data_IF_835408631303
#
_entry.id   IF_835408631303
#
_cell.length_a   1.000
_cell.length_b   1.000
_cell.length_c   1.000
_cell.angle_alpha   90.00
_cell.angle_beta   90.00
_cell.angle_gamma   90.00
#
_symmetry.space_group_name_H-M   'P 1'
#
loop_
_entity.id
_entity.type
_entity.pdbx_description
1 polymer ?
#
# COMPACT_ATOMS: atom_id res chain seq x y z
N UNK A 1 -5.09 3.57 -34.77
CA UNK A 1 -5.13 2.51 -33.51
C UNK A 1 -4.53 3.80 -32.25
N UNK A 2 -4.10 4.80 -33.03
CA UNK A 2 -3.86 6.63 -32.26
C UNK A 2 -5.21 6.94 -31.28
N UNK A 3 -6.18 6.94 -32.80
CA UNK A 3 -7.40 7.61 -32.28
C UNK A 3 -8.14 6.53 -30.85
N UNK A 4 -8.42 4.98 -30.92
CA UNK A 4 -8.52 4.06 -30.01
C UNK A 4 -7.60 4.19 -28.86
N UNK A 5 -6.27 4.00 -29.00
CA UNK A 5 -5.84 4.71 -27.20
C UNK A 5 -6.41 6.03 -27.10
N UNK A 6 -6.60 7.22 -27.64
CA UNK A 6 -7.24 8.46 -27.06
C UNK A 6 -8.30 8.13 -26.52
N UNK A 7 -9.14 7.10 -27.57
CA UNK A 7 -10.49 7.09 -26.68
C UNK A 7 -10.52 6.41 -25.55
N UNK A 8 -9.73 5.25 -25.09
CA UNK A 8 -9.32 4.84 -23.94
C UNK A 8 -9.03 5.30 -23.19
N UNK A 9 -8.50 6.69 -23.46
CA UNK A 9 -7.98 7.06 -22.09
C UNK A 9 -9.03 8.18 -21.60
N UNK A 10 -10.07 8.88 -22.51
CA UNK A 10 -10.89 9.61 -22.32
C UNK A 10 -11.57 9.39 -21.73
N UNK A 11 -12.04 7.78 -21.31
CA UNK A 11 -12.77 6.69 -20.98
C UNK A 11 -12.45 6.68 -19.60
N UNK A 12 -10.97 6.32 -19.13
CA UNK A 12 -10.59 6.31 -17.69
C UNK A 12 -10.50 7.56 -17.13
N UNK A 13 -10.24 9.49 -17.79
CA UNK A 13 -10.05 10.23 -17.30
C UNK A 13 -11.47 10.41 -16.51
N UNK A 14 -12.80 10.11 -17.62
CA UNK A 14 -14.19 10.26 -17.21
C UNK A 14 -14.51 9.36 -15.99
N UNK A 15 -14.21 8.22 -16.19
CA UNK A 15 -13.95 6.67 -14.95
C UNK A 15 -13.85 7.45 -13.66
N UNK A 16 -12.59 7.99 -13.23
CA UNK A 16 -11.64 8.90 -12.67
C UNK A 16 -12.85 9.72 -12.16
N UNK A 17 -12.90 10.67 -12.94
CA UNK A 17 -13.86 12.04 -11.98
C UNK A 17 -15.21 11.26 -11.65
N UNK A 18 -15.68 10.22 -12.66
CA UNK A 18 -17.31 9.74 -11.66
C UNK A 18 -16.89 9.03 -10.51
N UNK A 19 -15.68 8.36 -10.31
CA UNK A 19 -15.16 7.92 -9.15
C UNK A 19 -15.19 9.20 -7.62
N UNK A 20 -13.99 9.98 -8.14
CA UNK A 20 -14.02 10.87 -7.51
C UNK A 20 -15.34 11.69 -6.68
N UNK A 21 -16.45 11.91 -7.60
CA UNK A 21 -17.41 12.68 -7.57
C UNK A 21 -18.68 11.94 -6.67
N UNK A 22 -18.35 10.32 -6.22
CA UNK A 22 -18.95 10.00 -4.99
C UNK A 22 -18.41 9.81 -3.75
N UNK A 23 -17.01 10.48 -3.71
CA UNK A 23 -16.01 10.19 -2.41
C UNK A 23 -16.34 11.51 -1.93
N UNK A 24 -16.21 11.91 -0.23
CA UNK A 24 -16.05 12.52 0.53
C UNK A 24 -15.08 13.15 -0.17
N UNK A 25 -14.86 14.69 0.38
CA UNK A 25 -13.78 15.98 0.05
C UNK A 25 -12.21 15.15 0.43
N UNK A 26 -12.19 14.66 1.60
CA UNK A 26 -11.05 14.65 2.44
C UNK A 26 -10.46 13.16 1.57
N UNK A 27 -11.35 12.51 1.25
CA UNK A 27 -10.61 11.09 0.28
C UNK A 27 -10.58 11.85 -1.28
N UNK A 28 -11.21 12.40 -1.67
CA UNK A 28 -10.57 13.20 -3.23
C UNK A 28 -9.38 13.96 -2.87
N UNK A 29 -9.22 14.35 -1.76
CA UNK A 29 -7.46 15.01 -1.50
C UNK A 29 -6.66 13.90 -1.72
N UNK A 30 -6.78 13.12 -0.96
CA UNK A 30 -5.84 11.91 -0.51
C UNK A 30 -5.54 11.15 -2.23
N UNK A 31 -6.59 11.20 -3.12
CA UNK A 31 -6.43 10.70 -4.31
C UNK A 31 -5.58 11.53 -4.89
N UNK A 32 -5.74 12.77 -4.89
CA UNK A 32 -4.63 14.17 -5.60
C UNK A 32 -3.85 14.07 -4.91
N UNK A 33 -3.23 13.66 -3.55
CA UNK A 33 -1.90 14.03 -3.28
C UNK A 33 -1.34 12.32 -3.74
N UNK A 34 -1.94 11.41 -3.50
CA UNK A 34 -1.60 10.33 -4.59
C UNK A 34 -1.23 10.23 -5.52
N UNK A 35 -1.74 10.99 -7.16
CA UNK A 35 -1.58 11.43 -8.09
C UNK A 35 -0.72 12.30 -7.99
N UNK A 36 -0.22 13.23 -7.34
CA UNK A 36 1.09 13.59 -7.33
C UNK A 36 2.44 12.96 -6.81
N UNK A 37 2.16 11.96 -5.67
CA UNK A 37 3.29 10.70 -5.34
C UNK A 37 4.00 10.29 -6.58
N UNK A 38 2.79 10.25 -7.36
CA UNK A 38 3.40 8.96 -8.64
C UNK A 38 4.05 10.04 -9.72
N UNK A 39 3.58 11.21 -9.63
CA UNK A 39 4.74 11.71 -10.82
C UNK A 39 6.10 12.21 -10.36
N UNK A 40 6.65 11.64 -8.68
CA UNK A 40 7.67 12.15 -8.02
C UNK A 40 8.05 10.77 -7.82
N UNK A 41 7.41 9.64 -7.79
CA UNK A 41 7.65 7.83 -7.92
C UNK A 41 7.54 7.75 -9.10
N UNK A 42 7.42 7.42 -10.10
CA UNK A 42 6.92 6.36 -11.12
C UNK A 42 6.46 5.05 -10.36
N UNK A 43 5.77 4.44 -10.74
CA UNK A 43 5.49 2.95 -10.35
C UNK A 43 6.20 2.50 -11.16
N UNK A 44 7.27 1.41 -10.41
CA UNK A 44 8.24 0.40 -11.34
C UNK A 44 7.30 -0.28 -12.86
N UNK A 45 7.97 -0.39 -13.99
CA UNK A 45 7.15 -1.11 -14.78
C UNK A 45 6.72 -1.78 -14.68
N UNK A 46 5.73 -1.92 -15.51
CA UNK A 46 4.76 -3.64 -15.01
C UNK A 46 5.38 -4.96 -14.73
N UNK A 47 5.37 -5.44 -13.79
CA UNK A 47 6.05 -6.63 -13.00
C UNK A 47 5.67 -7.83 -14.18
N UNK A 48 6.46 -8.11 -15.18
CA UNK A 48 5.75 -9.69 -15.66
C UNK A 48 5.14 -10.64 -15.02
N UNK A 49 4.04 -11.23 -15.07
CA UNK A 49 3.66 -12.27 -14.41
C UNK A 49 4.62 -13.29 -14.02
N UNK A 50 5.97 -13.62 -14.56
CA UNK A 50 7.01 -14.23 -14.18
C UNK A 50 7.43 -13.65 -13.05
N UNK A 51 8.14 -12.47 -12.77
CA UNK A 51 7.96 -11.78 -11.52
C UNK A 51 7.14 -11.82 -10.61
N UNK A 52 6.11 -12.01 -10.55
CA UNK A 52 5.15 -12.10 -9.45
C UNK A 52 4.83 -13.61 -9.11
N UNK A 53 4.55 -14.07 -10.01
CA UNK A 53 4.96 -15.40 -10.16
C UNK A 53 6.09 -16.09 -8.48
N UNK A 54 7.04 -15.74 -9.46
CA UNK A 54 8.73 -15.98 -8.54
C UNK A 54 8.53 -14.88 -7.57
N UNK A 55 8.26 -14.03 -7.24
CA UNK A 55 7.31 -13.36 -5.91
C UNK A 55 6.86 -14.23 -5.37
N UNK A 56 5.64 -14.73 -5.36
CA UNK A 56 4.72 -15.16 -5.16
C UNK A 56 4.95 -16.21 -4.51
N UNK A 57 6.10 -17.24 -4.66
CA UNK A 57 6.76 -18.32 -4.71
C UNK A 57 7.70 -17.95 -3.44
N UNK A 58 8.33 -17.04 -3.17
CA UNK A 58 9.39 -17.08 -2.40
C UNK A 58 8.55 -16.69 -0.91
N UNK A 59 7.26 -15.95 -1.40
CA UNK A 59 6.51 -15.36 -0.01
C UNK A 59 6.21 -16.92 0.71
N UNK A 60 5.22 -17.95 -0.20
CA UNK A 60 5.13 -19.38 0.45
C UNK A 60 5.95 -19.77 0.91
N UNK A 61 7.33 -19.78 0.50
CA UNK A 61 8.46 -20.79 1.14
C UNK A 61 8.80 -20.12 2.18
N UNK A 62 9.13 -18.97 2.39
CA UNK A 62 8.69 -17.86 3.67
C UNK A 62 7.97 -18.57 4.88
N UNK A 63 6.87 -18.56 3.88
CA UNK A 63 5.33 -18.72 5.22
C UNK A 63 5.87 -20.13 5.63
N UNK A 64 5.97 -21.36 4.38
CA UNK A 64 5.82 -22.74 4.82
C UNK A 64 6.98 -22.94 6.00
N UNK A 65 7.89 -22.42 6.04
CA UNK A 65 9.24 -22.69 6.62
C UNK A 65 9.38 -21.60 8.01
N UNK A 66 8.56 -21.00 8.22
CA UNK A 66 7.71 -20.16 9.36
C UNK A 66 6.99 -21.12 10.06
N UNK A 67 8.36 -21.04 11.21
CA UNK A 67 8.29 -22.09 12.91
C UNK A 67 7.22 -21.25 13.79
N UNK A 68 5.80 -21.76 13.71
CA UNK A 68 5.18 -21.18 14.38
C UNK A 68 5.05 -20.88 16.17
N UNK A 69 6.40 -21.59 17.10
CA UNK A 69 6.99 -21.46 18.11
C UNK A 69 8.32 -20.22 17.88
N UNK A 70 8.69 -19.66 17.11
CA UNK A 70 9.37 -18.82 16.85
C UNK A 70 8.89 -17.74 16.74
N UNK A 71 7.14 -17.86 15.98
CA UNK A 71 6.49 -16.80 15.69
C UNK A 71 5.73 -16.81 16.87
N UNK A 72 5.58 -17.15 17.88
CA UNK A 72 5.13 -17.01 18.72
C UNK A 72 5.95 -16.38 19.85
N UNK A 73 7.46 -17.24 19.98
CA UNK A 73 7.93 -16.31 20.94
C UNK A 73 8.51 -14.59 20.44
N UNK A 74 8.39 -14.28 18.80
CA UNK A 74 9.32 -12.96 18.39
C UNK A 74 7.47 -12.08 19.36
N UNK A 75 6.22 -12.87 18.57
CA UNK A 75 5.09 -11.65 19.21
C UNK A 75 5.44 -11.35 20.67
N UNK A 76 5.29 -12.03 21.60
CA UNK A 76 5.49 -12.30 22.95
C UNK A 76 6.69 -11.27 23.26
N UNK A 77 7.43 -11.36 22.80
CA UNK A 77 9.01 -10.18 22.94
C UNK A 77 8.12 -8.80 22.49
N UNK A 78 7.79 -8.99 21.11
CA UNK A 78 7.24 -7.42 20.96
C UNK A 78 5.97 -6.97 22.07
N UNK A 79 4.94 -7.97 22.38
CA UNK A 79 4.14 -7.62 23.11
C UNK A 79 4.88 -6.69 24.50
N UNK A 80 6.41 -7.55 25.11
CA UNK A 80 6.88 -6.54 26.28
C UNK A 80 7.39 -5.50 26.19
N UNK A 81 7.86 -5.56 24.68
CA UNK A 81 8.26 -4.12 23.95
C UNK A 81 7.21 -2.76 24.36
N UNK A 82 5.61 -3.04 23.80
CA UNK A 82 4.81 -2.42 23.86
C UNK A 82 4.26 -2.12 24.85
N UNK A 83 4.21 -3.16 25.92
CA UNK A 83 3.63 -3.11 27.46
C UNK A 83 5.25 -1.96 28.41
N UNK A 84 6.28 -2.16 27.60
CA UNK A 84 7.54 -1.42 28.53
C UNK A 84 7.43 -0.02 27.86
N UNK A 85 6.67 0.07 26.82
CA UNK A 85 6.84 1.49 26.36
C UNK A 85 8.04 1.84 25.52
N UNK A 86 9.03 0.76 25.00
CA UNK A 86 9.74 0.68 24.03
C UNK A 86 9.60 0.92 22.65
N UNK A 87 8.25 1.10 22.51
CA UNK A 87 7.74 1.44 21.17
C UNK A 87 6.76 2.47 21.07
N UNK A 88 6.66 3.39 19.67
CA UNK A 88 5.69 4.17 19.82
C UNK A 88 5.23 4.29 18.63
N UNK A 89 3.62 4.34 18.78
CA UNK A 89 2.83 4.87 17.88
C UNK A 89 2.89 5.42 16.65
N UNK A 90 3.00 4.60 15.45
CA UNK A 90 3.20 5.37 14.20
C UNK A 90 2.02 6.33 13.46
N UNK A 91 0.20 5.90 14.26
CA UNK A 91 -0.60 6.32 14.22
C UNK A 91 -1.43 6.54 15.21
N UNK A 92 -2.22 7.96 15.21
CA UNK A 92 -2.63 8.43 16.19
C UNK A 92 -4.07 7.58 16.19
N UNK A 93 -5.39 7.82 17.24
CA UNK A 93 -6.27 7.06 17.71
C UNK A 93 -7.24 7.56 15.72
N UNK A 94 -7.07 8.23 15.48
CA UNK A 94 -7.84 8.78 14.11
C UNK A 94 -7.35 7.95 12.71
N UNK A 95 -5.98 7.61 12.98
CA UNK A 95 -5.45 7.12 12.01
C UNK A 95 -4.41 8.52 11.35
N UNK A 96 -4.01 9.43 11.68
CA UNK A 96 -2.97 10.28 11.27
C UNK A 96 -1.41 9.93 11.67
N UNK A 97 -0.45 9.85 10.84
CA UNK A 97 0.78 9.82 11.22
C UNK A 97 1.27 10.61 12.05
N UNK A 98 1.98 9.78 12.88
CA UNK A 98 2.66 10.86 14.08
C UNK A 98 4.06 10.69 14.16
N UNK A 99 4.82 11.96 13.66
CA UNK A 99 6.19 12.03 13.59
C UNK A 99 6.54 12.23 14.86
N UNK A 100 7.96 11.09 15.27
CA UNK A 100 8.52 11.15 16.35
C UNK A 100 10.17 11.73 15.72
N UNK A 101 10.41 13.12 16.62
CA UNK A 101 11.51 13.63 16.71
C UNK A 101 12.99 13.22 17.31
#
# INVERSE_FOLDING_TARGET
METKIRQTHADLIKAIAEIAATMPLARTVQLYHFALFLKTHPLPAEETFEEIAADEARWDTQFASTDDSKLAALVAAVEVEINEGKVVPMFDEQGNFIEHS
#
